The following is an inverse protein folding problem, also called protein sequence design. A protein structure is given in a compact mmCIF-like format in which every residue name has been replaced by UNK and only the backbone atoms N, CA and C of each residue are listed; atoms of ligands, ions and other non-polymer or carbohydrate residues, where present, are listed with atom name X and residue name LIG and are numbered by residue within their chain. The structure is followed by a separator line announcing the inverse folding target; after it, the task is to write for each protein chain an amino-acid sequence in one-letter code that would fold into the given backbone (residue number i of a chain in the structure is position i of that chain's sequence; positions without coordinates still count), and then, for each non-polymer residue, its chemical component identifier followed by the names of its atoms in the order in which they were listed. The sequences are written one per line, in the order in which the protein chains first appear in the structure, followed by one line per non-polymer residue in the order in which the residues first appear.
data_IF_960101160444
#
_entry.id   IF_960101160444
#
_cell.length_a   1.000
_cell.length_b   1.000
_cell.length_c   1.000
_cell.angle_alpha   90.00
_cell.angle_beta   90.00
_cell.angle_gamma   90.00
#
_symmetry.space_group_name_H-M   'P 1'
#
loop_
_entity.id
_entity.type
_entity.pdbx_description
1 polymer ?
#
# COMPACT_ATOMS: atom_id res chain seq x y z
N UNK A 1 -15.28 -13.58 -36.60
CA UNK A 1 -15.42 -12.82 -35.33
C UNK A 1 -14.20 -11.69 -35.57
N UNK A 2 -14.12 -10.43 -35.32
CA UNK A 2 -13.43 -9.61 -35.29
C UNK A 2 -12.58 -8.90 -33.95
N UNK A 3 -11.18 -9.29 -34.32
CA UNK A 3 -10.86 -8.74 -32.60
C UNK A 3 -11.19 -7.62 -32.27
N UNK A 4 -10.79 -7.66 -30.93
CA UNK A 4 -11.53 -6.12 -30.35
C UNK A 4 -10.44 -5.96 -29.36
N UNK A 5 -10.25 -4.48 -29.39
CA UNK A 5 -9.06 -4.04 -28.64
C UNK A 5 -9.39 -2.71 -27.48
N UNK A 6 -9.22 -3.19 -26.18
CA UNK A 6 -9.52 -1.85 -25.08
C UNK A 6 -8.40 -1.64 -24.83
N UNK A 7 -8.52 -0.03 -24.37
CA UNK A 7 -7.65 -0.16 -23.41
C UNK A 7 -7.65 -0.04 -21.99
N UNK A 8 -6.87 0.52 -20.76
CA UNK A 8 -6.78 0.39 -19.43
C UNK A 8 -6.73 1.66 -19.51
N UNK A 9 -7.53 2.49 -18.35
CA UNK A 9 -7.81 3.79 -18.10
C UNK A 9 -7.75 4.13 -16.76
N UNK A 10 -7.20 2.42 -15.88
CA UNK A 10 -6.89 2.98 -14.54
C UNK A 10 -6.10 2.19 -14.07
N UNK A 11 -5.12 2.30 -13.30
CA UNK A 11 -3.78 1.50 -12.82
C UNK A 11 -2.92 1.41 -13.79
N UNK A 12 -1.72 0.81 -14.22
CA UNK A 12 -0.46 -0.08 -14.95
C UNK A 12 -1.20 -1.49 -15.27
N UNK A 13 -0.67 -1.82 -16.65
CA UNK A 13 -0.91 -2.82 -16.91
C UNK A 13 0.02 -3.99 -15.91
N UNK A 14 -0.57 -5.07 -15.75
CA UNK A 14 -0.05 -6.03 -15.03
C UNK A 14 0.48 -6.77 -16.30
N UNK A 15 1.89 -7.08 -15.43
CA UNK A 15 3.12 -8.06 -16.35
C UNK A 15 4.12 -7.31 -16.88
N UNK A 16 4.07 -5.58 -17.23
CA UNK A 16 4.99 -4.73 -17.41
C UNK A 16 5.87 -4.72 -16.31
N UNK A 17 7.36 -5.02 -16.30
CA UNK A 17 7.87 -4.56 -15.57
C UNK A 17 7.87 -2.74 -15.07
N UNK A 18 7.92 -2.31 -16.46
CA UNK A 18 7.87 -0.85 -15.83
C UNK A 18 6.74 -0.42 -14.98
N UNK A 19 5.85 -0.86 -15.09
CA UNK A 19 4.08 -0.65 -14.03
C UNK A 19 4.29 -1.41 -12.63
N UNK A 20 5.43 -1.86 -12.71
CA UNK A 20 6.30 -2.55 -11.44
C UNK A 20 6.88 -1.47 -10.28
N UNK A 21 7.65 -1.38 -10.97
CA UNK A 21 8.21 -0.03 -10.23
C UNK A 21 7.01 1.14 -9.71
N UNK A 22 6.32 1.72 -10.77
CA UNK A 22 5.74 2.56 -10.92
C UNK A 22 4.96 2.57 -9.30
N UNK A 23 4.39 1.51 -9.59
CA UNK A 23 3.51 1.13 -8.09
C UNK A 23 4.54 0.89 -7.39
N UNK A 24 5.46 0.34 -6.94
CA UNK A 24 6.70 0.53 -6.00
C UNK A 24 6.75 1.68 -4.98
N UNK A 25 6.58 2.55 -6.45
CA UNK A 25 7.52 4.29 -5.75
C UNK A 25 6.08 5.04 -5.59
N UNK A 26 4.53 4.46 -6.03
CA UNK A 26 3.52 5.03 -5.66
C UNK A 26 3.28 4.59 -3.59
N UNK A 27 3.36 3.36 -3.50
CA UNK A 27 3.01 2.48 -3.11
C UNK A 27 3.96 3.39 -1.85
N UNK A 28 5.17 3.33 -1.77
CA UNK A 28 6.21 3.90 -1.05
C UNK A 28 6.09 5.59 -0.10
N UNK A 29 5.06 6.00 -1.69
CA UNK A 29 5.38 7.89 -1.47
C UNK A 29 4.17 7.79 -0.54
N UNK A 30 3.13 7.15 -0.22
CA UNK A 30 1.87 7.00 0.43
C UNK A 30 2.09 6.06 2.18
N UNK A 31 3.00 5.39 2.03
CA UNK A 31 3.24 4.96 3.10
C UNK A 31 4.49 5.73 3.83
N UNK A 32 4.79 6.18 3.32
CA UNK A 32 6.19 7.24 3.77
C UNK A 32 6.42 7.62 5.61
N UNK A 33 4.97 8.13 5.95
CA UNK A 33 5.10 9.02 7.11
C UNK A 33 4.41 7.78 8.08
N UNK A 34 3.86 6.46 7.57
CA UNK A 34 3.90 5.13 8.53
C UNK A 34 4.80 4.99 8.86
N UNK A 35 5.50 4.59 8.01
CA UNK A 35 7.29 4.07 8.21
C UNK A 35 7.76 4.72 8.88
N UNK A 36 7.87 6.40 8.78
CA UNK A 36 8.50 6.89 9.64
C UNK A 36 8.34 6.53 11.42
N UNK A 37 7.15 6.66 11.32
CA UNK A 37 6.30 6.85 12.54
C UNK A 37 7.12 5.19 12.98
N UNK A 38 6.61 3.89 12.44
CA UNK A 38 7.15 2.38 13.14
C UNK A 38 8.25 2.81 13.28
N UNK A 39 9.29 3.43 12.51
CA UNK A 39 10.81 3.79 12.76
C UNK A 39 11.06 4.19 14.11
N UNK A 40 10.10 5.26 14.43
CA UNK A 40 10.30 6.16 15.51
C UNK A 40 10.22 5.08 16.70
N UNK A 41 9.08 4.52 16.66
CA UNK A 41 8.95 3.32 18.15
C UNK A 41 9.32 2.09 17.77
N UNK A 42 10.80 1.85 17.13
CA UNK A 42 11.48 0.72 17.30
C UNK A 42 10.94 -0.14 16.68
N UNK A 43 9.72 -0.41 15.99
CA UNK A 43 8.65 -1.27 15.25
C UNK A 43 8.86 -2.21 13.75
N UNK A 44 8.87 -3.21 13.68
CA UNK A 44 9.71 -4.07 12.67
C UNK A 44 8.84 -3.26 11.36
N UNK A 45 9.01 -2.57 10.04
CA UNK A 45 7.61 -2.80 8.85
C UNK A 45 8.53 -3.20 7.70
N UNK A 46 7.81 -4.38 6.84
CA UNK A 46 8.66 -4.52 5.79
C UNK A 46 7.21 -4.66 4.79
N UNK A 47 7.79 -4.32 3.55
CA UNK A 47 6.71 -4.55 2.57
C UNK A 47 7.42 -5.43 1.58
N UNK A 48 6.19 -5.98 0.93
CA UNK A 48 6.67 -7.09 -0.59
C UNK A 48 5.45 -6.43 -1.48
N UNK A 49 5.74 -5.33 -2.48
CA UNK A 49 4.87 -5.29 -3.78
C UNK A 49 3.25 -5.03 -2.73
N UNK A 50 2.64 -5.61 -2.37
CA UNK A 50 1.09 -5.28 -2.40
C UNK A 50 0.99 -5.98 -0.86
N UNK A 51 1.42 -6.47 -0.56
CA UNK A 51 1.97 -7.19 1.28
C UNK A 51 2.78 -6.60 2.02
N UNK A 52 1.65 -6.15 3.59
CA UNK A 52 2.76 -5.57 4.29
C UNK A 52 2.60 -6.29 5.72
N UNK A 53 3.68 -6.65 5.87
CA UNK A 53 4.13 -7.16 7.47
C UNK A 53 4.96 -5.67 8.49
N UNK A 54 4.01 -5.81 9.14
CA UNK A 54 4.71 -4.86 10.88
C UNK A 54 4.61 -5.22 12.06
N UNK A 55 5.54 -5.38 12.99
CA UNK A 55 4.77 -5.69 14.74
C UNK A 55 4.94 -4.21 15.27
N UNK A 56 4.05 -3.95 16.17
CA UNK A 56 3.40 -3.33 16.94
C UNK A 56 3.32 -3.10 18.28
N UNK A 57 3.76 -2.18 19.30
CA UNK A 57 3.03 -2.37 20.71
C UNK A 57 2.15 -1.51 21.15
N UNK A 58 1.50 -1.00 19.75
CA UNK A 58 0.00 -0.30 19.83
C UNK A 58 -0.50 -0.74 20.57
N UNK A 59 -1.81 -0.14 21.34
CA UNK A 59 -3.21 -1.10 21.85
C UNK A 59 -3.71 -1.23 20.07
N UNK A 60 -4.69 -2.27 19.96
CA UNK A 60 -5.38 -2.67 18.27
C UNK A 60 -6.07 -1.32 17.93
N UNK A 61 -6.83 -0.65 18.69
CA UNK A 61 -7.75 0.52 18.66
C UNK A 61 -6.49 1.60 18.27
N UNK A 62 -5.46 2.02 18.51
CA UNK A 62 -4.50 3.10 17.43
C UNK A 62 -4.14 2.28 16.65
N UNK A 63 -3.79 1.08 16.49
CA UNK A 63 -3.89 0.28 14.65
C UNK A 63 -4.71 0.96 14.19
N UNK A 64 -6.06 0.38 14.17
CA UNK A 64 -7.13 0.37 13.55
C UNK A 64 -7.21 2.19 12.70
N UNK A 65 -7.23 3.06 14.01
CA UNK A 65 -7.18 4.57 13.46
C UNK A 65 -5.94 4.86 12.50
N UNK A 66 -4.56 4.38 12.54
CA UNK A 66 -3.58 4.58 12.08
C UNK A 66 -4.08 4.01 10.61
N UNK A 67 -4.72 2.99 10.53
CA UNK A 67 -4.81 2.01 9.52
C UNK A 67 -6.56 2.57 8.48
N UNK A 68 -7.10 3.72 8.97
CA UNK A 68 -8.28 4.47 9.08
C UNK A 68 -7.67 5.36 8.34
N UNK A 69 -6.80 6.38 8.98
CA UNK A 69 -5.99 7.49 8.10
C UNK A 69 -5.12 7.31 7.25
N UNK A 70 -4.98 5.74 6.87
CA UNK A 70 -4.07 5.87 5.77
C UNK A 70 -4.67 5.77 4.45
N UNK A 71 -5.84 5.09 5.01
CA UNK A 71 -6.92 4.75 3.69
C UNK A 71 -7.88 5.76 3.24
N UNK A 72 -8.02 6.88 4.46
CA UNK A 72 -8.49 8.35 3.85
C UNK A 72 -7.21 8.66 2.94
N UNK A 73 -6.10 8.63 2.78
CA UNK A 73 -4.74 9.46 2.13
C UNK A 73 -5.21 9.66 0.70
N UNK A 74 -5.55 8.08 0.28
CA UNK A 74 -5.85 8.13 -1.23
C UNK A 74 -6.86 7.26 -1.55
N UNK A 75 -7.90 7.18 -2.40
CA UNK A 75 -8.93 6.86 -2.68
C UNK A 75 -8.84 5.37 -3.34
N UNK A 76 -7.61 5.51 -4.33
CA UNK A 76 -7.08 4.37 -5.03
C UNK A 76 -6.19 2.85 -3.82
N UNK A 77 -6.02 3.64 -2.99
CA UNK A 77 -5.54 2.23 -1.90
C UNK A 77 -6.44 2.15 -0.66
N UNK A 78 -6.45 0.80 -0.60
CA UNK A 78 -7.24 0.02 0.45
C UNK A 78 -6.19 -0.81 1.44
N UNK A 79 -6.44 -0.82 2.55
CA UNK A 79 -5.46 -1.78 3.19
C UNK A 79 -6.76 -2.37 3.77
N UNK A 80 -6.55 -4.07 3.87
CA UNK A 80 -7.43 -4.37 5.19
C UNK A 80 -6.24 -5.27 5.35
N UNK A 81 -6.43 -6.06 6.91
CA UNK A 81 -5.69 -6.22 7.65
C UNK A 81 -6.05 -7.59 8.67
N UNK A 82 -6.08 -8.40 8.77
CA UNK A 82 -6.13 -10.04 9.31
C UNK A 82 -4.61 -9.75 10.46
N UNK A 83 -5.58 -10.33 11.85
CA UNK A 83 -4.77 -10.70 12.96
C UNK A 83 -4.73 -12.54 13.39
#
# INVERSE_FOLDING_TARGET
MKPKFYQQIRGGAMGSACTQVLADVYVKKWESKFVEQQKQQEQLYFRFRDDVFFTTTLPPQQIERNLTELNEKDHNIKITWES
#
